data_IF_426102812468
#
_entry.id   IF_426102812468
#
_cell.length_a   1.000
_cell.length_b   1.000
_cell.length_c   1.000
_cell.angle_alpha   90.00
_cell.angle_beta   90.00
_cell.angle_gamma   90.00
#
_symmetry.space_group_name_H-M   'P 1'
#
loop_
_entity.id
_entity.type
_entity.pdbx_description
1 polymer ?
#
# COMPACT_ATOMS: atom_id res chain seq x y z
N UNK A 1 32.14 11.73 5.00
CA UNK A 1 31.30 12.96 5.57
C UNK A 1 30.14 12.32 4.16
N UNK A 2 29.12 12.46 5.30
CA UNK A 2 28.18 11.62 4.76
C UNK A 2 27.17 12.56 4.05
N UNK A 3 27.05 13.36 2.87
CA UNK A 3 26.72 14.06 2.23
C UNK A 3 25.68 13.55 1.65
N UNK A 4 25.49 12.04 1.50
CA UNK A 4 24.25 11.23 1.09
C UNK A 4 23.07 11.50 2.15
N UNK A 5 23.20 12.11 3.04
CA UNK A 5 21.78 12.51 3.96
C UNK A 5 21.25 13.65 4.27
N UNK A 6 21.31 13.99 3.06
CA UNK A 6 21.19 16.12 3.26
C UNK A 6 20.15 15.67 2.16
N UNK A 7 18.60 15.67 2.63
CA UNK A 7 17.77 15.65 1.47
C UNK A 7 16.55 16.39 1.14
N UNK A 8 16.03 16.78 0.91
CA UNK A 8 14.80 17.99 0.40
C UNK A 8 13.06 17.37 1.49
N UNK A 9 12.94 17.89 1.95
CA UNK A 9 11.52 17.44 2.74
C UNK A 9 10.39 17.45 2.11
N UNK A 10 9.67 15.96 1.80
CA UNK A 10 8.83 15.58 1.18
C UNK A 10 7.08 16.32 1.05
N UNK A 11 7.36 17.40 2.47
CA UNK A 11 6.29 17.91 2.39
C UNK A 11 6.38 19.32 2.25
N UNK A 12 7.66 20.27 2.57
CA UNK A 12 7.79 21.92 2.63
C UNK A 12 8.91 22.19 1.46
N UNK A 13 9.75 20.76 1.20
CA UNK A 13 11.17 21.25 0.21
C UNK A 13 12.22 22.16 1.11
N UNK A 14 11.97 22.06 2.12
CA UNK A 14 12.80 22.53 2.92
C UNK A 14 14.71 21.57 3.14
N UNK A 15 15.58 21.79 2.62
CA UNK A 15 16.64 20.90 3.12
C UNK A 15 16.91 20.68 4.40
N UNK A 16 16.99 19.15 4.42
CA UNK A 16 17.43 18.55 5.88
C UNK A 16 18.29 17.72 6.39
N UNK A 17 18.54 17.41 7.17
CA UNK A 17 19.39 15.62 7.24
C UNK A 17 18.68 15.12 7.60
N UNK A 18 18.46 13.94 7.21
CA UNK A 18 17.70 12.64 7.12
C UNK A 18 17.97 11.89 7.90
N UNK A 19 16.98 11.77 9.27
CA UNK A 19 17.42 10.62 9.84
C UNK A 19 16.40 9.20 10.11
N UNK A 20 15.12 9.24 10.04
CA UNK A 20 14.69 8.21 10.06
C UNK A 20 12.96 8.25 9.47
N UNK A 21 12.80 10.01 9.34
CA UNK A 21 11.82 10.14 7.99
C UNK A 21 12.11 10.98 6.92
N UNK A 22 11.13 10.89 5.73
CA UNK A 22 11.39 11.88 4.59
C UNK A 22 11.18 13.41 4.63
N UNK A 23 10.48 13.86 5.80
CA UNK A 23 10.24 15.49 6.05
C UNK A 23 10.89 15.80 7.28
N UNK A 24 11.55 17.32 7.12
CA UNK A 24 11.84 17.64 8.16
C UNK A 24 11.19 17.68 9.95
N UNK A 25 11.99 18.07 10.60
CA UNK A 25 11.42 18.44 11.94
C UNK A 25 10.49 19.40 12.59
N UNK A 26 10.41 20.33 11.67
CA UNK A 26 8.89 21.96 11.80
C UNK A 26 7.93 20.64 11.15
N UNK A 27 7.93 19.83 9.95
CA UNK A 27 6.85 19.14 9.69
C UNK A 27 6.58 17.90 10.12
N UNK A 28 7.38 17.67 10.64
CA UNK A 28 7.10 16.21 11.79
C UNK A 28 6.15 16.83 13.04
N UNK A 29 6.98 17.88 13.97
CA UNK A 29 5.75 18.73 15.07
C UNK A 29 4.46 19.00 14.50
N UNK A 30 4.15 19.44 13.42
CA UNK A 30 2.35 19.59 12.94
C UNK A 30 2.21 18.53 12.71
N UNK A 31 2.52 17.33 11.80
CA UNK A 31 1.75 15.78 12.00
C UNK A 31 1.37 15.83 13.41
N UNK A 32 2.51 15.80 14.41
CA UNK A 32 2.11 15.24 15.74
C UNK A 32 0.88 16.19 16.38
N UNK A 33 1.07 17.61 16.47
CA UNK A 33 -0.26 18.23 16.53
C UNK A 33 -1.50 18.13 15.48
N UNK A 34 -1.59 18.17 14.69
CA UNK A 34 -2.83 17.44 14.03
C UNK A 34 -3.48 16.18 14.52
N UNK A 35 -2.48 15.60 14.82
CA UNK A 35 -2.84 14.02 15.32
C UNK A 35 -3.80 14.28 16.50
N UNK A 36 -2.45 15.30 17.64
CA UNK A 36 -2.92 15.37 18.81
C UNK A 36 -4.73 15.93 18.78
N UNK A 37 -4.79 16.79 18.23
CA UNK A 37 -6.11 17.61 17.71
C UNK A 37 -7.26 16.21 17.49
N UNK A 38 -6.32 15.73 16.50
CA UNK A 38 -8.09 14.79 15.86
C UNK A 38 -7.81 13.68 17.21
N UNK A 39 -7.04 13.14 17.43
CA UNK A 39 -7.29 12.22 18.95
C UNK A 39 -8.21 12.68 19.84
N UNK A 40 -7.96 14.06 20.24
CA UNK A 40 -8.97 14.72 21.37
C UNK A 40 -10.21 14.99 21.16
N UNK A 41 -10.46 15.05 19.86
CA UNK A 41 -11.73 15.07 19.26
C UNK A 41 -12.41 13.47 19.44
N UNK A 42 -11.49 12.77 18.75
CA UNK A 42 -12.22 11.50 18.50
C UNK A 42 -12.22 10.79 20.25
N UNK A 43 -11.76 11.36 20.99
CA UNK A 43 -12.08 10.73 22.37
C UNK A 43 -13.19 10.75 23.61
N UNK A 44 -14.15 11.91 22.63
CA UNK A 44 -14.60 12.32 23.81
C UNK A 44 -16.34 11.10 22.76
N UNK A 45 -17.14 10.87 24.03
CA UNK A 45 -17.89 9.73 23.54
C UNK A 45 -18.78 10.15 22.66
N UNK A 46 -19.17 11.54 22.27
CA UNK A 46 -20.87 11.87 21.11
C UNK A 46 -20.16 11.73 19.95
N UNK A 47 -18.61 11.51 19.84
CA UNK A 47 -18.07 11.77 18.98
C UNK A 47 -17.67 10.15 18.10
N UNK A 48 -17.95 9.08 19.24
CA UNK A 48 -17.61 7.39 18.54
C UNK A 48 -18.25 7.86 17.04
N UNK A 49 -19.75 8.06 16.55
CA UNK A 49 -20.04 7.82 15.41
C UNK A 49 -19.93 8.32 14.28
N UNK A 50 -18.70 9.86 14.47
CA UNK A 50 -18.18 10.38 13.63
C UNK A 50 -18.16 10.08 11.82
N UNK A 51 -18.21 10.71 11.33
CA UNK A 51 -17.60 10.35 9.74
C UNK A 51 -16.15 10.85 9.54
N UNK A 52 -15.37 10.17 8.94
CA UNK A 52 -14.36 11.28 8.26
C UNK A 52 -14.47 12.73 7.76
N UNK A 53 -15.49 12.47 6.96
CA UNK A 53 -15.64 14.21 6.91
C UNK A 53 -16.01 15.68 8.22
N UNK A 54 -16.98 14.56 9.00
CA UNK A 54 -17.35 15.47 10.06
C UNK A 54 -15.77 15.66 11.11
N UNK A 55 -14.94 15.02 11.29
CA UNK A 55 -13.60 14.95 11.61
C UNK A 55 -12.67 15.95 11.42
N UNK A 56 -12.53 16.12 9.74
CA UNK A 56 -12.07 17.22 8.75
C UNK A 56 -12.76 18.53 9.30
N UNK A 57 -14.32 18.55 9.26
CA UNK A 57 -14.68 19.81 9.36
C UNK A 57 -14.55 20.13 11.06
N UNK A 58 -14.50 19.62 12.00
CA UNK A 58 -14.24 20.36 13.37
C UNK A 58 -12.72 20.44 13.50
N UNK A 59 -11.95 19.43 13.42
CA UNK A 59 -10.13 20.00 12.83
C UNK A 59 -9.02 20.41 12.27
N UNK A 60 -9.91 21.06 11.16
CA UNK A 60 -9.45 21.70 9.79
C UNK A 60 -8.16 20.62 9.45
N UNK A 61 -7.94 19.42 10.22
CA UNK A 61 -7.05 18.47 9.22
C UNK A 61 -7.88 17.48 8.26
N UNK A 62 -6.73 17.73 6.81
CA UNK A 62 -7.25 17.31 5.84
C UNK A 62 -7.66 15.55 5.61
N UNK A 63 -8.43 15.30 4.75
CA UNK A 63 -8.89 13.91 4.95
C UNK A 63 -7.88 12.80 4.28
N UNK A 64 -6.77 13.59 3.62
CA UNK A 64 -5.42 12.73 3.23
C UNK A 64 -4.84 12.21 5.06
N UNK A 65 -4.56 13.42 5.35
CA UNK A 65 -3.73 13.65 6.55
C UNK A 65 -4.62 12.66 7.90
N UNK A 66 -5.91 12.74 8.10
CA UNK A 66 -6.74 11.54 8.55
C UNK A 66 -6.94 10.18 7.99
N UNK A 67 -6.63 10.21 6.76
CA UNK A 67 -6.45 8.71 5.78
C UNK A 67 -5.13 7.74 6.30
N UNK A 68 -4.25 8.95 6.36
CA UNK A 68 -2.66 8.32 6.53
C UNK A 68 -2.60 8.08 8.20
N UNK A 69 -3.07 8.55 9.38
CA UNK A 69 -3.46 8.31 10.63
C UNK A 69 -4.26 7.11 10.73
N UNK A 70 -5.39 6.41 9.94
CA UNK A 70 -5.59 5.20 10.09
C UNK A 70 -5.40 4.10 9.83
N UNK A 71 -4.64 4.38 8.82
CA UNK A 71 -3.56 3.82 7.59
C UNK A 71 -2.53 2.92 8.61
N UNK A 72 -1.43 3.83 9.29
CA UNK A 72 -0.29 3.96 10.29
C UNK A 72 -0.78 3.14 11.20
N UNK A 73 -2.30 3.15 11.83
CA UNK A 73 -2.65 2.28 12.97
C UNK A 73 -2.29 3.42 14.31
N UNK A 74 -2.50 4.46 14.15
CA UNK A 74 -2.22 5.81 14.98
C UNK A 74 -4.12 6.18 15.59
N UNK A 75 -4.53 6.05 14.65
CA UNK A 75 -6.09 5.93 14.71
C UNK A 75 -6.49 4.66 14.82
N UNK A 76 -7.08 4.16 16.07
CA UNK A 76 -7.45 2.49 15.47
C UNK A 76 -9.26 2.92 14.99
N UNK A 77 -9.78 2.66 13.67
CA UNK A 77 -10.67 3.04 13.16
C UNK A 77 -11.55 1.98 13.81
N UNK A 78 -11.19 0.46 14.43
CA UNK A 78 -12.20 -0.41 15.30
C UNK A 78 -13.19 -0.13 16.30
N UNK A 79 -12.77 1.24 16.69
CA UNK A 79 -13.46 1.87 18.15
C UNK A 79 -14.21 2.75 17.56
N UNK A 80 -14.32 3.33 16.23
CA UNK A 80 -15.02 4.02 15.52
C UNK A 80 -16.00 3.63 14.58
N UNK A 81 -17.29 3.30 14.40
CA UNK A 81 -18.18 2.62 13.58
C UNK A 81 -18.07 2.82 11.89
N UNK A 82 -18.30 4.70 11.86
CA UNK A 82 -17.92 5.45 10.67
C UNK A 82 -17.16 5.80 10.09
N UNK A 83 -15.95 5.77 10.88
CA UNK A 83 -14.71 6.12 10.43
C UNK A 83 -13.42 5.14 9.66
N UNK A 84 -13.58 5.27 8.76
CA UNK A 84 -13.06 4.76 7.55
C UNK A 84 -12.54 5.56 6.70
N UNK A 85 -12.14 5.08 5.40
CA UNK A 85 -11.43 5.81 4.33
C UNK A 85 -11.97 4.52 3.12
N UNK A 86 -11.91 5.28 1.86
CA UNK A 86 -12.74 4.45 0.74
C UNK A 86 -11.67 3.06 0.30
N UNK A 87 -11.84 2.31 -0.10
CA UNK A 87 -11.12 0.83 -1.02
C UNK A 87 -10.77 1.59 -2.21
N UNK A 88 -9.74 1.27 -2.60
CA UNK A 88 -9.25 1.89 -3.58
C UNK A 88 -9.91 1.54 -5.30
N UNK A 89 -10.79 -0.17 -4.89
CA UNK A 89 -11.38 -0.63 -6.20
C UNK A 89 -12.88 -0.35 -6.41
N UNK A 90 -13.52 -0.43 -5.49
CA UNK A 90 -15.09 0.08 -4.93
C UNK A 90 -15.59 0.65 -4.62
N UNK A 91 -14.84 1.89 -3.97
CA UNK A 91 -15.28 2.47 -2.98
C UNK A 91 -16.02 2.36 -1.72
N UNK A 92 -16.47 0.76 -1.49
CA UNK A 92 -16.61 0.30 0.03
C UNK A 92 -15.41 1.26 1.49
N UNK A 93 -16.34 1.35 2.15
CA UNK A 93 -15.70 1.88 3.44
C UNK A 93 -14.47 0.53 4.47
N UNK A 94 -13.42 0.95 4.04
CA UNK A 94 -12.36 -0.16 5.04
C UNK A 94 -11.62 0.75 5.93
N UNK A 95 -11.35 -0.01 7.22
CA UNK A 95 -10.67 0.61 8.07
C UNK A 95 -9.26 0.30 8.27
N UNK A 96 -9.08 -0.77 7.42
CA UNK A 96 -7.91 -0.89 6.87
C UNK A 96 -7.17 -1.16 5.86
N UNK A 97 -6.00 -1.92 5.52
CA UNK A 97 -5.84 -2.17 4.16
C UNK A 97 -5.72 -1.19 2.70
N UNK A 98 -5.95 -1.64 1.91
CA UNK A 98 -6.16 -0.59 0.35
C UNK A 98 -7.29 -1.65 -0.30
N UNK A 99 -7.62 -2.64 -0.02
CA UNK A 99 -9.01 -3.34 -0.86
C UNK A 99 -9.63 -3.49 0.61
N UNK A 100 -11.01 -3.79 0.26
CA UNK A 100 -11.94 -4.39 0.78
C UNK A 100 -11.63 -6.26 0.58
N UNK A 101 -12.15 -6.90 1.63
CA UNK A 101 -11.51 -8.31 1.15
C UNK A 101 -11.98 -8.83 0.22
N UNK A 102 -13.47 -8.68 -0.47
CA UNK A 102 -14.29 -9.14 -1.30
C UNK A 102 -13.17 -8.58 -2.84
N UNK A 103 -12.50 -7.09 -2.92
CA UNK A 103 -11.68 -6.75 -4.17
C UNK A 103 -10.68 -7.34 -4.01
N UNK A 104 -10.25 -7.39 -3.08
CA UNK A 104 -8.31 -8.42 -2.48
C UNK A 104 -8.98 -10.23 -3.23
N UNK A 105 -10.14 -10.30 -2.73
CA UNK A 105 -10.05 -11.96 -3.03
C UNK A 105 -10.14 -12.42 -4.72
N UNK A 106 -11.12 -11.33 -5.28
CA UNK A 106 -11.44 -10.77 -6.99
C UNK A 106 -9.58 -11.14 -7.45
N UNK A 107 -8.97 -10.19 -7.17
CA UNK A 107 -7.61 -9.20 -7.54
C UNK A 107 -6.32 -10.75 -6.74
N UNK A 108 -6.35 -11.59 -6.04
CA UNK A 108 -5.82 -12.76 -5.84
C UNK A 108 -6.53 -13.47 -7.06
N UNK A 109 -7.37 -14.11 -7.28
CA UNK A 109 -7.94 -14.98 -8.06
C UNK A 109 -7.35 -14.57 -9.88
N UNK A 110 -7.65 -13.60 -10.01
CA UNK A 110 -7.13 -13.11 -11.37
C UNK A 110 -5.69 -12.97 -11.55
N UNK A 111 -4.84 -12.20 -10.02
CA UNK A 111 -3.22 -12.50 -10.75
C UNK A 111 -2.87 -14.25 -10.57
N UNK A 112 -3.39 -15.14 -10.11
CA UNK A 112 -3.22 -16.91 -10.00
C UNK A 112 -3.72 -17.09 -11.38
N UNK A 113 -4.74 -16.61 -12.03
CA UNK A 113 -4.90 -17.08 -13.46
C UNK A 113 -3.76 -16.90 -14.26
N UNK A 114 -3.04 -15.21 -14.00
CA UNK A 114 -2.38 -14.98 -15.10
C UNK A 114 -1.13 -15.71 -14.79
N UNK A 115 -0.86 -15.91 -13.43
CA UNK A 115 0.47 -16.36 -13.08
C UNK A 115 0.65 -17.78 -13.78
N UNK A 116 -0.86 -18.81 -13.45
CA UNK A 116 -0.81 -20.29 -14.34
C UNK A 116 -0.91 -20.19 -15.47
N UNK A 117 -1.60 -19.17 -16.25
CA UNK A 117 -1.09 -19.38 -17.76
C UNK A 117 0.15 -19.20 -18.56
N UNK A 118 1.33 -18.57 -17.58
CA UNK A 118 2.02 -17.93 -18.06
C UNK A 118 3.17 -19.31 -18.01
N UNK A 119 3.03 -19.78 -16.57
CA UNK A 119 3.93 -21.30 -16.63
C UNK A 119 3.00 -22.44 -17.18
N UNK A 120 1.97 -22.28 -17.87
CA UNK A 120 1.70 -23.60 -18.94
C UNK A 120 2.40 -23.51 -20.47
N UNK A 121 1.90 -21.71 -20.22
CA UNK A 121 2.81 -21.46 -21.29
C UNK A 121 4.52 -21.61 -21.83
N UNK A 122 5.28 -21.23 -21.17
CA UNK A 122 6.74 -21.79 -20.34
C UNK A 122 6.58 -23.31 -20.53
N UNK A 123 6.11 -24.00 -19.64
CA UNK A 123 6.05 -25.33 -20.37
C UNK A 123 5.76 -26.05 -21.31
N UNK A 124 4.75 -25.72 -22.38
CA UNK A 124 4.81 -25.89 -23.48
C UNK A 124 5.78 -25.56 -24.43
N UNK A 125 6.62 -24.56 -23.97
CA UNK A 125 7.71 -24.10 -25.15
C UNK A 125 9.08 -24.91 -24.74
N UNK A 126 9.25 -25.36 -23.48
CA UNK A 126 10.11 -26.22 -23.37
C UNK A 126 9.99 -27.73 -23.67
N UNK A 127 9.01 -28.23 -23.96
CA UNK A 127 8.46 -29.34 -24.82
C UNK A 127 9.32 -29.72 -26.22
N UNK A 128 8.69 -28.67 -26.92
CA UNK A 128 9.04 -28.26 -28.08
C UNK A 128 10.53 -28.23 -28.80
N UNK A 129 11.29 -27.59 -27.47
CA UNK A 129 12.63 -28.09 -27.77
C UNK A 129 13.28 -28.94 -27.67
N UNK A 130 13.00 -29.70 -27.23
CA UNK A 130 13.67 -30.88 -26.56
C UNK A 130 13.49 -32.23 -27.76
N UNK A 131 12.66 -32.02 -28.50
CA UNK A 131 12.13 -33.16 -29.45
C UNK A 131 13.18 -32.67 -30.60
N UNK A 132 13.28 -31.11 -30.86
CA UNK A 132 14.11 -31.10 -32.02
C UNK A 132 15.76 -31.43 -31.72
N UNK A 133 16.20 -32.40 -30.67
CA UNK A 133 17.59 -32.41 -30.65
C UNK A 133 17.83 -34.03 -30.50
N UNK A 134 17.06 -34.87 -31.46
CA UNK A 134 16.80 -36.25 -31.17
C UNK A 134 17.19 -36.73 -32.48
N UNK A 135 18.10 -36.05 -33.51
CA UNK A 135 18.41 -36.69 -34.56
C UNK A 135 19.27 -36.69 -35.16
N UNK A 136 19.45 -37.90 -35.20
CA UNK A 136 20.66 -38.47 -36.05
C UNK A 136 22.39 -38.63 -35.52
N UNK A 137 22.34 -40.20 -35.01
CA UNK A 137 23.74 -40.90 -35.02
C UNK A 137 23.84 -41.55 -36.22
N UNK A 138 24.33 -41.50 -37.50
CA UNK A 138 24.85 -42.21 -38.27
C UNK A 138 25.93 -43.53 -37.69
N UNK A 139 25.43 -44.96 -37.30
CA UNK A 139 26.48 -46.13 -37.51
C UNK A 139 26.96 -46.56 -38.72
N UNK A 140 27.63 -45.88 -38.85
CA UNK A 140 28.85 -46.30 -39.96
C UNK A 140 29.56 -47.91 -39.90
N UNK A 141 28.61 -48.96 -40.36
CA UNK A 141 29.12 -50.55 -40.49
C UNK A 141 30.56 -50.68 -41.44
N UNK A 142 31.17 -51.40 -40.34
CA UNK A 142 32.83 -51.75 -40.84
C UNK A 142 32.66 -52.59 -41.97
N UNK A 143 33.66 -52.27 -42.84
CA UNK A 143 34.37 -53.18 -43.44
C UNK A 143 35.87 -52.74 -43.67
#
# INVERSE_FOLDING_TARGET
MDSNRLKNCAICGKLFLKVHTDHCLECYKKIEEEFELVNGFLKIEDNRLTTLEEVKKATGVSAKRLTEFIRDGRIFAGDYPNLGYPCNRCGKLIKRQILCNSCFDEFATDVNRVLKSEQLAESMGKKTESHKQRGYWHIKNSK
#
